data_IF_295178349649
#
_entry.id   IF_295178349649
#
_cell.length_a   1.000
_cell.length_b   1.000
_cell.length_c   1.000
_cell.angle_alpha   90.00
_cell.angle_beta   90.00
_cell.angle_gamma   90.00
#
_symmetry.space_group_name_H-M   'P 1'
#
loop_
_entity.id
_entity.type
_entity.pdbx_description
1 polymer ?
#
# COMPACT_ATOMS: atom_id res chain seq x y z
N UNK A 1 17.85 -9.06 29.21
CA UNK A 1 17.10 -7.71 30.07
C UNK A 1 16.12 -6.79 28.99
N UNK A 2 17.16 -6.19 28.01
CA UNK A 2 16.05 -5.11 27.08
C UNK A 2 15.20 -6.20 26.42
N UNK A 3 15.55 -7.31 25.81
CA UNK A 3 14.57 -7.82 24.97
C UNK A 3 13.19 -8.50 25.91
N UNK A 4 14.01 -8.73 26.96
CA UNK A 4 12.61 -9.91 27.81
C UNK A 4 11.76 -9.06 28.58
N UNK A 5 11.75 -7.30 28.53
CA UNK A 5 11.22 -6.60 28.70
C UNK A 5 10.32 -6.03 27.53
N UNK A 6 10.75 -5.82 26.10
CA UNK A 6 9.75 -5.71 25.77
C UNK A 6 8.53 -6.53 25.10
N UNK A 7 9.68 -8.00 24.98
CA UNK A 7 8.38 -9.28 25.38
C UNK A 7 7.15 -9.50 26.27
N UNK A 8 7.49 -8.69 27.40
CA UNK A 8 6.52 -8.78 28.90
C UNK A 8 5.81 -8.07 28.42
N UNK A 9 6.12 -6.72 28.08
CA UNK A 9 5.37 -5.11 27.20
C UNK A 9 4.30 -5.75 25.87
N UNK A 10 4.97 -6.47 25.46
CA UNK A 10 3.95 -6.48 23.91
C UNK A 10 3.07 -7.87 24.48
N UNK A 11 3.15 -8.49 24.99
CA UNK A 11 2.21 -9.85 26.17
C UNK A 11 1.10 -9.30 26.75
N UNK A 12 1.51 -7.85 27.17
CA UNK A 12 0.58 -7.19 28.35
C UNK A 12 -0.14 -6.47 27.34
N UNK A 13 0.22 -5.97 26.32
CA UNK A 13 -0.93 -5.20 25.39
C UNK A 13 -1.46 -6.01 24.51
N UNK A 14 -1.31 -7.27 23.78
CA UNK A 14 -1.71 -8.36 23.29
C UNK A 14 -2.95 -8.48 24.38
N UNK A 15 -3.25 -8.50 25.73
CA UNK A 15 -3.90 -9.39 26.54
C UNK A 15 -5.02 -8.02 26.44
N UNK A 16 -4.47 -6.68 26.15
CA UNK A 16 -5.43 -5.75 26.32
C UNK A 16 -6.31 -5.73 24.90
N UNK A 17 -5.42 -5.78 23.86
CA UNK A 17 -5.94 -5.82 22.45
C UNK A 17 -6.72 -7.54 22.30
N UNK A 18 -6.81 -8.10 23.02
CA UNK A 18 -7.59 -9.66 23.12
C UNK A 18 -9.21 -9.23 23.81
N UNK A 19 -8.88 -8.33 24.93
CA UNK A 19 -10.13 -7.64 25.66
C UNK A 19 -11.12 -7.18 25.07
N UNK A 20 -10.61 -5.55 24.51
CA UNK A 20 -11.05 -5.13 23.65
C UNK A 20 -11.63 -5.11 22.72
N UNK A 21 -11.07 -6.32 21.90
CA UNK A 21 -11.38 -7.23 20.67
C UNK A 21 -12.52 -7.72 20.78
N UNK A 22 -12.58 -8.71 21.78
CA UNK A 22 -13.79 -9.79 22.52
C UNK A 22 -14.84 -8.58 23.38
N UNK A 23 -14.64 -7.68 23.75
CA UNK A 23 -15.52 -6.33 23.87
C UNK A 23 -15.98 -5.61 22.75
N UNK A 24 -15.65 -5.65 21.47
CA UNK A 24 -15.93 -5.04 20.13
C UNK A 24 -15.75 -3.47 20.28
N UNK A 25 -14.60 -3.34 20.94
CA UNK A 25 -14.27 -1.82 21.63
C UNK A 25 -12.90 -1.54 20.12
N UNK A 26 -13.99 -0.72 19.26
CA UNK A 26 -13.15 -0.41 17.93
C UNK A 26 -11.81 0.78 18.26
N UNK A 27 -11.99 1.83 19.26
CA UNK A 27 -10.66 2.50 19.34
C UNK A 27 -9.90 1.79 19.80
N UNK A 28 -10.31 1.23 21.39
CA UNK A 28 -9.20 0.27 22.14
C UNK A 28 -8.58 -0.59 21.44
N UNK A 29 -8.77 -1.78 20.66
CA UNK A 29 -8.39 -2.76 19.69
C UNK A 29 -7.39 -1.84 18.80
N UNK A 30 -8.06 -0.91 18.02
CA UNK A 30 -6.77 0.33 17.15
C UNK A 30 -5.47 0.57 18.07
N UNK A 31 -6.04 1.30 19.14
CA UNK A 31 -4.91 1.58 19.57
C UNK A 31 -3.73 0.37 19.97
N UNK A 32 -3.94 -0.48 21.14
CA UNK A 32 -3.40 -1.46 21.49
C UNK A 32 -2.59 -1.99 20.30
N UNK A 33 -3.28 -2.21 19.07
CA UNK A 33 -2.21 -2.45 17.94
C UNK A 33 -1.01 -1.67 17.30
N UNK A 34 -1.75 -0.41 17.28
CA UNK A 34 -0.90 0.63 17.12
C UNK A 34 0.40 0.75 18.25
N UNK A 35 0.04 0.50 19.34
CA UNK A 35 0.93 0.45 20.43
C UNK A 35 1.82 -0.23 20.25
N UNK A 36 1.59 -2.02 20.46
CA UNK A 36 2.70 -2.65 20.08
C UNK A 36 3.34 -2.44 18.76
N UNK A 37 3.05 -1.99 17.88
CA UNK A 37 4.13 -1.37 16.55
C UNK A 37 4.96 -0.75 16.88
N UNK A 38 4.24 0.85 17.93
CA UNK A 38 5.32 1.28 18.21
C UNK A 38 6.40 1.11 18.95
N UNK A 39 5.89 0.04 20.18
CA UNK A 39 7.19 -0.15 20.85
C UNK A 39 8.03 -1.40 20.09
N UNK A 40 7.71 -1.78 19.40
CA UNK A 40 8.58 -2.50 18.54
C UNK A 40 9.58 -1.91 17.79
N UNK A 41 8.71 -0.68 17.03
CA UNK A 41 9.75 0.65 16.33
C UNK A 41 10.67 1.17 17.45
N UNK A 42 10.15 1.45 18.55
CA UNK A 42 11.52 2.53 19.11
C UNK A 42 12.24 1.06 20.03
N UNK A 43 12.17 0.10 19.94
CA UNK A 43 13.31 -1.01 20.39
C UNK A 43 14.18 -1.40 19.19
N UNK A 44 13.56 -0.81 17.65
CA UNK A 44 14.33 -0.96 16.56
C UNK A 44 14.23 -2.91 16.05
N UNK A 45 13.25 -3.32 16.73
CA UNK A 45 13.22 -4.52 17.02
C UNK A 45 12.27 -5.14 15.88
N UNK A 46 12.85 -5.06 14.74
CA UNK A 46 12.25 -4.92 13.32
C UNK A 46 11.42 -6.71 13.03
N UNK A 47 12.11 -7.76 13.33
CA UNK A 47 11.84 -8.67 13.77
C UNK A 47 10.20 -9.14 14.21
N UNK A 48 10.62 -8.71 15.41
CA UNK A 48 9.63 -8.67 16.09
C UNK A 48 8.08 -8.19 15.78
N UNK A 49 8.43 -6.73 15.25
CA UNK A 49 7.20 -5.97 14.39
C UNK A 49 6.63 -6.77 13.47
N UNK A 50 7.37 -7.39 12.54
CA UNK A 50 6.96 -8.02 11.48
C UNK A 50 6.16 -9.08 11.88
N UNK A 51 6.76 -9.97 13.00
CA UNK A 51 5.90 -11.47 13.64
C UNK A 51 4.48 -10.46 14.06
N UNK A 52 4.39 -9.68 14.67
CA UNK A 52 3.29 -8.78 15.23
C UNK A 52 2.50 -8.87 14.91
N UNK A 53 3.02 -8.16 13.42
CA UNK A 53 1.83 -7.90 12.62
C UNK A 53 0.93 -9.09 11.88
N UNK A 54 1.86 -10.30 11.71
CA UNK A 54 1.56 -11.69 11.08
C UNK A 54 0.77 -12.11 12.34
N UNK A 55 0.94 -12.26 13.35
CA UNK A 55 -0.05 -12.41 14.55
C UNK A 55 -1.57 -11.74 14.67
N UNK A 56 -1.08 -10.23 14.40
CA UNK A 56 -2.32 -9.37 14.49
C UNK A 56 -3.58 -9.81 13.49
N UNK A 57 -2.51 -9.89 11.87
CA UNK A 57 -3.40 -10.08 11.14
C UNK A 57 -3.90 -11.01 10.73
N UNK A 58 -3.46 -12.23 11.74
CA UNK A 58 -4.14 -13.87 11.60
C UNK A 58 -5.22 -13.95 11.98
N UNK A 59 -5.23 -12.86 13.39
CA UNK A 59 -6.08 -13.22 14.54
C UNK A 59 -7.33 -13.32 14.20
N UNK A 60 -8.27 -14.31 14.75
CA UNK A 60 -9.94 -14.94 14.39
C UNK A 60 -10.57 -13.88 15.06
N UNK A 61 -11.37 -13.29 14.13
CA UNK A 61 -12.39 -11.69 14.76
C UNK A 61 -11.57 -10.79 15.33
N UNK A 62 -10.38 -10.74 14.11
CA UNK A 62 -9.84 -9.42 14.29
C UNK A 62 -10.48 -8.11 13.78
N UNK A 63 -10.68 -6.91 13.87
CA UNK A 63 -11.51 -6.08 13.21
C UNK A 63 -10.44 -5.10 12.22
N UNK A 64 -11.32 -5.00 11.51
CA UNK A 64 -11.21 -5.04 10.28
C UNK A 64 -10.37 -3.44 10.01
N UNK A 65 -11.02 -2.12 11.17
CA UNK A 65 -10.42 -1.24 11.13
C UNK A 65 -8.97 -1.32 11.71
N UNK A 66 -8.88 -2.18 12.93
CA UNK A 66 -7.42 -2.60 13.29
C UNK A 66 -6.63 -2.81 12.57
N UNK A 67 -6.74 -3.88 11.51
CA UNK A 67 -5.78 -3.90 10.73
C UNK A 67 -5.41 -3.16 9.74
N UNK A 68 -6.61 -2.26 8.95
CA UNK A 68 -6.41 -0.95 8.39
C UNK A 68 -5.15 0.29 9.23
N UNK A 69 -5.95 0.12 10.18
CA UNK A 69 -4.64 1.04 11.03
C UNK A 69 -3.36 0.68 11.71
N UNK A 70 -3.29 -0.59 11.45
CA UNK A 70 -1.83 -1.30 11.77
C UNK A 70 -0.92 -1.22 10.50
N UNK A 71 -1.96 -1.53 9.34
CA UNK A 71 -0.77 -1.31 8.06
C UNK A 71 -0.53 0.36 7.83
N UNK A 72 -1.55 0.68 8.09
CA UNK A 72 -1.24 2.16 7.72
C UNK A 72 -0.26 2.83 8.73
N UNK A 73 0.21 2.20 9.42
CA UNK A 73 0.86 2.63 10.51
C UNK A 73 2.46 2.26 10.14
N UNK A 74 2.66 0.85 9.91
CA UNK A 74 3.80 0.13 9.85
C UNK A 74 4.09 0.84 8.65
N UNK A 75 3.22 1.50 7.29
CA UNK A 75 4.03 1.49 6.14
C UNK A 75 5.01 3.07 5.99
N UNK A 76 4.30 4.29 7.25
CA UNK A 76 5.48 5.14 7.65
C UNK A 76 6.83 4.61 8.28
N UNK A 77 6.66 3.31 8.67
CA UNK A 77 8.11 2.82 9.29
C UNK A 77 9.27 2.83 8.17
N UNK A 78 8.50 2.36 6.69
CA UNK A 78 8.99 1.74 5.54
C UNK A 78 10.17 3.09 5.61
N UNK A 79 10.06 3.48 5.07
CA UNK A 79 11.00 4.96 4.93
C UNK A 79 11.95 5.38 6.45
N UNK A 80 11.72 4.62 7.53
CA UNK A 80 12.72 4.73 8.75
C UNK A 80 13.49 3.48 8.39
N UNK A 81 13.44 2.62 7.72
CA UNK A 81 14.63 1.45 8.20
C UNK A 81 15.26 1.20 7.81
N UNK A 82 16.52 1.09 8.19
CA UNK A 82 18.26 1.24 9.11
C UNK A 82 18.66 0.77 7.66
N UNK A 83 18.25 -0.02 6.64
CA UNK A 83 18.68 -1.17 6.10
C UNK A 83 17.50 -1.16 4.66
N UNK A 84 18.32 -2.13 3.69
CA UNK A 84 17.67 -2.00 2.60
C UNK A 84 16.88 -3.52 2.58
N UNK A 85 17.27 -4.16 3.51
CA UNK A 85 16.80 -5.83 3.51
C UNK A 85 15.40 -5.84 4.68
N UNK A 86 16.23 -4.58 5.71
CA UNK A 86 15.11 -4.44 6.54
C UNK A 86 13.50 -3.97 5.77
N UNK A 87 13.44 -3.07 4.93
CA UNK A 87 13.22 -2.52 4.08
C UNK A 87 11.88 -3.17 3.48
N UNK A 88 12.62 -4.47 2.69
CA UNK A 88 11.81 -5.38 1.64
C UNK A 88 11.57 -6.61 2.53
N UNK A 89 11.86 -7.00 3.83
CA UNK A 89 11.22 -7.66 4.59
C UNK A 89 9.67 -7.17 5.78
N UNK A 90 9.99 -5.83 5.83
CA UNK A 90 8.97 -5.08 6.36
C UNK A 90 7.37 -5.20 5.10
N UNK A 91 7.96 -4.74 3.78
CA UNK A 91 7.42 -4.38 2.92
C UNK A 91 6.62 -5.86 2.84
N UNK A 92 7.06 -7.02 2.28
CA UNK A 92 6.93 -8.17 1.92
C UNK A 92 5.98 -8.66 3.16
N UNK A 93 6.20 -8.69 4.33
CA UNK A 93 5.26 -8.64 5.40
C UNK A 93 3.92 -8.31 5.41
N UNK A 94 4.11 -6.28 5.02
CA UNK A 94 2.99 -5.92 4.66
C UNK A 94 1.95 -6.62 3.51
N UNK A 95 2.55 -6.55 2.31
CA UNK A 95 2.17 -7.32 1.13
C UNK A 95 1.63 -8.66 1.47
N UNK A 96 2.01 -9.46 2.39
CA UNK A 96 1.24 -10.90 2.38
C UNK A 96 -0.01 -10.82 3.23
N UNK A 97 0.32 -10.05 4.42
CA UNK A 97 -0.83 -9.86 5.25
C UNK A 97 -2.16 -8.96 4.71
N UNK A 98 -1.76 -8.10 3.54
CA UNK A 98 -2.76 -7.11 3.14
C UNK A 98 -3.53 -8.17 1.58
N UNK A 99 -2.71 -9.26 1.35
CA UNK A 99 -2.87 -9.98 0.43
C UNK A 99 -4.60 -10.81 0.51
N UNK A 100 -5.75 -10.47 -0.55
CA UNK A 100 -7.12 -11.05 -0.45
C UNK A 100 -8.26 -10.51 0.75
N UNK A 101 -7.41 -9.00 1.43
CA UNK A 101 -8.66 -8.10 2.14
C UNK A 101 -8.52 -7.03 1.27
N UNK A 102 -9.89 -7.07 0.74
CA UNK A 102 -10.60 -5.60 -0.54
C UNK A 102 -10.40 -4.33 0.65
N UNK A 103 -10.64 -4.22 2.16
CA UNK A 103 -9.95 -3.18 2.60
C UNK A 103 -8.80 -2.45 3.13
N UNK A 104 -7.96 -3.21 2.24
CA UNK A 104 -6.25 -2.84 2.04
C UNK A 104 -5.92 -2.64 0.86
N UNK A 105 -6.91 -3.18 0.11
CA UNK A 105 -5.81 -3.18 -1.34
C UNK A 105 -5.01 -1.96 -1.94
N UNK A 106 -5.70 -0.51 -1.75
CA UNK A 106 -5.06 0.23 -2.11
C UNK A 106 -3.50 0.62 -1.07
N UNK A 107 -3.24 0.29 0.17
CA UNK A 107 -2.52 0.10 0.59
C UNK A 107 -1.28 -0.64 -0.13
N UNK A 108 -1.90 -2.38 -0.50
CA UNK A 108 -1.23 -3.39 -0.86
C UNK A 108 -0.74 -2.63 -2.28
N UNK A 109 -1.63 -2.24 -3.11
CA UNK A 109 -0.97 -1.58 -4.37
C UNK A 109 0.15 -0.66 -4.54
N UNK A 110 0.10 0.48 -3.20
CA UNK A 110 1.23 1.12 -3.02
C UNK A 110 2.75 0.70 -2.40
N UNK A 111 2.57 -0.51 -1.43
CA UNK A 111 3.51 -1.46 -1.05
C UNK A 111 4.65 -2.43 -2.31
N UNK A 112 3.39 -2.61 -3.42
CA UNK A 112 4.11 -3.03 -4.50
C UNK A 112 4.66 -2.17 -5.17
N UNK A 113 4.32 -0.69 -5.72
CA UNK A 113 4.62 -0.29 -6.17
C UNK A 113 6.22 0.42 -5.18
N UNK A 114 6.16 0.77 -4.14
CA UNK A 114 7.64 0.48 -3.54
C UNK A 114 8.60 -0.73 -3.78
N UNK A 115 7.80 -1.74 -3.57
CA UNK A 115 9.07 -2.90 -3.66
C UNK A 115 9.44 -2.65 -4.77
N UNK A 116 8.79 -2.92 -6.08
CA UNK A 116 9.19 -2.79 -7.83
C UNK A 116 10.29 -1.63 -7.77
N UNK A 117 10.06 -0.03 -7.60
CA UNK A 117 11.10 0.35 -7.29
C UNK A 117 12.39 0.24 -6.94
N UNK A 118 12.39 -0.77 -5.78
CA UNK A 118 13.11 -1.08 -4.94
C UNK A 118 14.06 -2.30 -5.85
N UNK A 119 13.00 -3.17 -6.41
CA UNK A 119 13.53 -3.34 -7.47
C UNK A 119 14.38 -3.54 -8.76
N UNK A 120 13.82 -2.55 -9.64
CA UNK A 120 14.45 -1.19 -10.37
C UNK A 120 15.72 -0.99 -10.31
N UNK A 121 15.82 -0.01 -9.07
CA UNK A 121 17.11 0.35 -8.55
C UNK A 121 18.30 -0.93 -8.58
N UNK A 122 17.81 -2.30 -8.21
CA UNK A 122 18.86 -3.20 -8.31
C UNK A 122 18.92 -3.88 -9.67
N UNK A 123 18.23 -3.49 -10.57
CA UNK A 123 18.68 -4.00 -12.42
C UNK A 123 17.41 -5.72 -12.15
N UNK A 124 16.72 -5.51 -11.78
CA UNK A 124 15.57 -6.43 -11.57
C UNK A 124 14.49 -6.23 -12.19
N UNK A 125 14.30 -5.35 -13.38
CA UNK A 125 13.29 -5.26 -14.35
C UNK A 125 12.01 -6.04 -14.76
N UNK A 126 12.54 -7.06 -14.55
CA UNK A 126 11.87 -8.19 -14.87
C UNK A 126 11.06 -8.49 -13.94
N UNK A 127 11.08 -8.49 -12.80
CA UNK A 127 10.97 -8.71 -11.32
C UNK A 127 9.92 -7.88 -10.87
N UNK A 128 10.12 -6.39 -11.54
CA UNK A 128 9.42 -5.32 -11.08
C UNK A 128 8.21 -5.19 -11.46
N UNK A 129 8.16 -5.49 -12.88
CA UNK A 129 7.50 -5.39 -13.67
C UNK A 129 6.09 -6.73 -14.05
N UNK A 130 6.98 -7.80 -13.12
CA UNK A 130 5.75 -8.83 -12.65
C UNK A 130 5.07 -8.22 -11.40
N UNK A 131 5.64 -8.20 -10.50
CA UNK A 131 4.97 -7.98 -9.44
C UNK A 131 3.51 -6.66 -9.73
N UNK A 132 4.05 -5.23 -10.29
CA UNK A 132 3.01 -4.27 -10.64
C UNK A 132 2.04 -5.02 -11.26
N UNK A 133 2.58 -6.08 -12.16
CA UNK A 133 1.38 -6.95 -12.93
C UNK A 133 -0.04 -7.33 -12.50
N UNK A 134 0.19 -7.64 -11.14
CA UNK A 134 -0.67 -8.52 -10.27
C UNK A 134 -1.41 -7.87 -9.50
N UNK A 135 -1.28 -6.41 -9.83
CA UNK A 135 -2.41 -5.43 -9.37
C UNK A 135 -3.17 -4.85 -10.05
N UNK A 136 -4.66 -4.61 -10.55
CA UNK A 136 -5.25 -3.99 -11.34
C UNK A 136 -5.68 -2.82 -10.84
N UNK A 137 -5.02 -2.20 -10.72
CA UNK A 137 -5.56 -0.66 -9.64
C UNK A 137 -7.16 -0.09 -10.47
N UNK A 138 -7.47 -0.87 -11.64
CA UNK A 138 -8.39 -0.36 -12.44
C UNK A 138 -9.81 -0.79 -12.26
N UNK A 139 -10.05 -1.57 -10.83
CA UNK A 139 -11.37 -2.12 -10.06
C UNK A 139 -10.99 -1.44 -9.15
N UNK A 140 -10.14 -0.65 -8.51
CA UNK A 140 -10.09 -0.16 -7.42
C UNK A 140 -11.39 0.82 -6.91
N UNK A 141 -12.67 0.35 -6.47
CA UNK A 141 -13.28 1.66 -6.32
C UNK A 141 -12.80 2.79 -5.84
N UNK A 142 -12.40 2.32 -5.06
CA UNK A 142 -12.12 3.76 -3.75
C UNK A 142 -11.22 4.71 -4.33
N UNK A 143 -9.90 3.83 -5.27
CA UNK A 143 -8.79 4.96 -5.34
C UNK A 143 -8.87 6.18 -6.38
N UNK A 144 -7.88 7.15 -6.07
CA UNK A 144 -7.84 8.25 -6.44
C UNK A 144 -7.69 8.14 -8.40
N UNK A 145 -8.47 8.67 -8.91
CA UNK A 145 -8.39 8.51 -10.42
C UNK A 145 -7.27 8.39 -10.80
N UNK A 146 -6.48 9.83 -10.91
CA UNK A 146 -4.70 10.21 -11.14
C UNK A 146 -3.81 9.27 -10.62
N UNK A 147 -4.28 8.92 -9.48
CA UNK A 147 -3.50 7.75 -8.43
C UNK A 147 -3.24 6.27 -9.61
N UNK A 148 -5.00 5.65 -10.33
CA UNK A 148 -4.74 4.65 -10.89
C UNK A 148 -4.24 5.01 -12.07
N UNK A 149 -4.23 6.09 -12.68
CA UNK A 149 -3.72 6.60 -13.85
C UNK A 149 -1.87 6.00 -13.68
N UNK A 150 -1.47 6.81 -12.77
CA UNK A 150 -0.10 7.06 -12.56
C UNK A 150 0.21 5.45 -12.16
N UNK A 151 -0.27 4.75 -11.78
CA UNK A 151 0.21 2.84 -11.91
C UNK A 151 0.27 2.33 -12.85
N UNK A 152 -1.38 2.48 -13.65
CA UNK A 152 -1.24 1.77 -15.25
C UNK A 152 0.07 1.87 -15.69
N UNK A 153 0.42 3.52 -16.12
CA UNK A 153 1.73 3.77 -17.05
C UNK A 153 2.76 3.67 -16.32
N UNK A 154 3.10 3.78 -15.12
CA UNK A 154 4.43 2.76 -14.49
C UNK A 154 4.34 1.24 -14.68
N UNK A 155 3.10 0.62 -14.92
CA UNK A 155 2.77 -0.57 -15.58
C UNK A 155 3.42 -0.88 -16.43
N UNK A 156 2.98 0.28 -17.81
CA UNK A 156 3.44 0.41 -19.12
C UNK A 156 4.50 0.53 -19.44
N UNK A 157 5.56 0.97 -18.66
CA UNK A 157 6.70 1.49 -18.39
C UNK A 157 7.84 0.50 -18.51
N UNK A 158 7.33 -0.16 -16.99
CA UNK A 158 8.00 -1.32 -16.97
C UNK A 158 8.09 -2.58 -17.53
N UNK A 159 7.40 -2.54 -18.46
CA UNK A 159 6.64 -3.57 -19.37
C UNK A 159 7.50 -3.26 -20.85
N UNK A 160 7.46 -1.94 -21.38
CA UNK A 160 8.62 -1.44 -22.02
C UNK A 160 10.07 -1.67 -22.24
N UNK A 161 10.39 -1.15 -21.06
CA UNK A 161 11.88 -1.51 -20.35
C UNK A 161 12.38 -2.95 -20.46
N UNK A 162 11.16 -4.12 -20.20
CA UNK A 162 11.44 -5.51 -20.44
C UNK A 162 11.30 -5.75 -21.81
N UNK A 163 10.87 -4.77 -22.62
CA UNK A 163 10.80 -5.31 -24.14
C UNK A 163 9.48 -5.96 -24.59
N UNK A 164 8.48 -5.80 -23.70
CA UNK A 164 7.61 -6.59 -23.42
C UNK A 164 6.25 -5.64 -24.22
N UNK A 165 6.21 -5.89 -25.79
CA UNK A 165 5.62 -4.72 -26.08
C UNK A 165 4.08 -4.98 -26.28
N UNK A 166 3.95 -6.30 -26.21
CA UNK A 166 2.47 -7.04 -26.35
C UNK A 166 1.74 -6.40 -24.80
N UNK A 167 2.37 -6.73 -23.82
CA UNK A 167 1.68 -6.31 -22.70
C UNK A 167 1.58 -4.62 -22.32
N UNK A 168 2.65 -4.18 -22.71
CA UNK A 168 2.72 -2.62 -22.73
C UNK A 168 1.50 -2.07 -23.75
N UNK A 169 1.08 -2.58 -24.76
CA UNK A 169 0.01 -2.33 -25.41
C UNK A 169 -1.46 -2.89 -24.97
N UNK A 170 -1.72 -3.43 -24.13
CA UNK A 170 -2.62 -4.15 -23.61
C UNK A 170 -2.81 -3.06 -22.47
N UNK A 171 -1.77 -2.87 -21.34
CA UNK A 171 -2.01 -2.20 -20.14
C UNK A 171 -2.77 -0.80 -20.67
N UNK A 172 -1.91 0.40 -22.03
CA UNK A 172 -2.03 1.53 -22.30
C UNK A 172 -3.41 1.62 -22.45
N UNK A 173 -3.86 0.45 -23.17
CA UNK A 173 -5.57 0.55 -24.11
C UNK A 173 -6.72 0.19 -21.69
N UNK A 174 -6.30 0.57 -21.35
CA UNK A 174 -7.27 0.59 -20.00
C UNK A 174 -7.00 2.37 -19.60
N UNK A 175 -6.41 2.91 -20.13
CA UNK A 175 -6.63 4.74 -20.21
C UNK A 175 -7.48 4.92 -21.11
N UNK A 176 -8.34 5.46 -21.04
CA UNK A 176 -8.73 6.02 -22.04
C UNK A 176 -8.61 7.47 -22.29
N UNK A 177 -7.82 7.61 -23.55
CA UNK A 177 -7.27 9.13 -23.77
C UNK A 177 -8.32 9.98 -23.64
N UNK A 178 -9.69 10.23 -23.46
CA UNK A 178 -10.38 11.11 -22.99
C UNK A 178 -11.06 11.68 -21.50
N UNK A 179 -10.12 10.54 -21.08
CA UNK A 179 -9.85 10.93 -19.52
C UNK A 179 -8.87 12.38 -19.15
N UNK A 180 -8.36 12.31 -19.95
CA UNK A 180 -6.73 13.71 -20.52
C UNK A 180 -7.70 14.84 -21.12
N UNK A 181 -8.98 15.06 -21.72
CA UNK A 181 -10.31 16.01 -21.99
C UNK A 181 -10.81 16.49 -21.23
N UNK A 182 -10.65 15.95 -20.44
CA UNK A 182 -11.71 16.52 -18.85
C UNK A 182 -11.62 18.06 -18.61
N UNK A 183 -11.94 18.76 -18.49
CA UNK A 183 -11.84 20.29 -17.78
C UNK A 183 -11.65 20.30 -16.58
N UNK A 184 -10.48 20.37 -15.59
CA UNK A 184 -10.15 20.91 -14.29
C UNK A 184 -11.18 21.53 -13.68
N UNK A 185 -12.05 22.24 -13.99
CA UNK A 185 -12.73 22.96 -13.85
C UNK A 185 -13.97 22.11 -13.10
N UNK A 186 -14.69 21.39 -13.49
CA UNK A 186 -15.52 20.55 -13.25
C UNK A 186 -15.71 19.60 -11.80
N UNK A 187 -14.01 19.18 -11.50
CA UNK A 187 -14.51 18.41 -10.17
C UNK A 187 -14.89 19.30 -8.79
N UNK A 188 -15.28 20.51 -9.32
CA UNK A 188 -15.30 21.22 -7.85
C UNK A 188 -17.38 20.62 -7.54
N UNK A 189 -17.16 19.19 -7.70
CA UNK A 189 -18.95 18.81 -7.25
C UNK A 189 -18.31 18.63 -5.85
N UNK A 190 -19.16 18.93 -4.53
CA UNK A 190 -19.59 18.85 -3.33
C UNK A 190 -19.81 16.96 -3.16
N UNK A 191 -18.71 16.40 -2.69
CA UNK A 191 -19.63 15.26 -2.07
C UNK A 191 -20.81 15.28 -1.89
N UNK A 192 -21.13 13.93 -2.49
CA UNK A 192 -22.50 13.57 -1.86
C UNK A 192 -23.04 12.85 -0.76
N UNK A 193 -23.17 13.14 0.42
CA UNK A 193 -23.28 11.84 1.44
C UNK A 193 -23.76 10.69 1.05
N UNK A 194 -22.86 9.96 0.89
CA UNK A 194 -23.56 8.56 0.78
C UNK A 194 -23.16 7.23 0.20
N UNK A 195 -21.32 7.73 -0.65
CA UNK A 195 -21.32 6.36 -1.62
C UNK A 195 -19.63 6.54 -1.97
N UNK A 196 -18.75 5.74 -0.90
CA UNK A 196 -17.59 5.73 -0.53
C UNK A 196 -16.64 6.56 -0.91
N UNK A 197 -15.96 6.82 0.22
CA UNK A 197 -14.93 7.76 0.16
C UNK A 197 -13.59 7.68 -0.73
N UNK A 198 -13.46 7.70 -1.90
CA UNK A 198 -12.36 7.86 -2.91
C UNK A 198 -11.34 8.42 -1.73
N UNK A 199 -10.35 8.01 -1.42
CA UNK A 199 -9.10 7.89 -1.05
C UNK A 199 -8.30 9.08 -1.95
N UNK A 200 -7.56 10.21 -1.26
CA UNK A 200 -6.79 11.09 -2.02
C UNK A 200 -5.73 10.50 -2.65
N UNK A 201 -5.45 11.48 -3.96
CA UNK A 201 -3.72 10.66 -4.18
C UNK A 201 -2.56 11.20 -3.36
N UNK A 202 -1.69 10.27 -3.37
CA UNK A 202 -0.43 11.00 -2.51
C UNK A 202 -0.14 11.98 -2.95
N UNK A 203 0.82 13.00 -2.62
CA UNK A 203 1.31 14.47 -2.99
C UNK A 203 2.06 14.22 -4.16
N UNK A 204 2.85 13.03 -4.36
CA UNK A 204 3.85 12.87 -5.31
C UNK A 204 3.37 12.04 -7.11
N UNK A 205 1.56 11.79 -6.30
CA UNK A 205 1.17 11.76 -7.76
C UNK A 205 1.20 12.50 -8.92
N UNK A 206 1.27 12.73 -10.22
CA UNK A 206 1.48 13.82 -11.08
C UNK A 206 0.04 14.43 -11.31
N UNK A 207 0.06 15.41 -11.49
CA UNK A 207 -1.38 16.26 -12.57
C UNK A 207 -1.24 15.29 -13.44
N UNK A 208 -3.02 15.28 -13.63
CA UNK A 208 -3.70 15.03 -15.04
C UNK A 208 -3.17 15.09 -16.23
N UNK A 209 -2.52 16.68 -16.40
CA UNK A 209 -1.83 17.34 -17.67
C UNK A 209 -0.05 16.64 -17.90
N UNK A 210 0.34 16.08 -16.54
CA UNK A 210 1.61 15.14 -16.83
C UNK A 210 1.43 14.00 -16.71
N UNK A 211 0.18 13.59 -16.23
CA UNK A 211 0.28 11.81 -16.88
C UNK A 211 -0.79 11.85 -18.33
N UNK A 212 -0.70 12.81 -18.83
CA UNK A 212 -0.91 13.02 -20.48
C UNK A 212 -0.13 12.75 -21.24
N UNK A 213 0.90 14.15 -20.54
CA UNK A 213 2.45 14.07 -21.22
C UNK A 213 3.07 12.65 -21.11
N UNK A 214 3.54 11.74 -19.95
CA UNK A 214 3.87 10.82 -19.59
C UNK A 214 3.40 9.66 -20.78
N UNK A 215 1.60 9.08 -20.85
CA UNK A 215 1.34 8.44 -21.66
C UNK A 215 1.54 8.70 -23.05
N UNK A 216 1.49 9.76 -23.72
CA UNK A 216 2.00 10.10 -25.15
C UNK A 216 3.78 9.78 -25.11
N UNK A 217 4.18 10.46 -24.70
CA UNK A 217 5.80 10.14 -24.14
C UNK A 217 6.11 7.97 -24.33
N UNK A 218 5.13 7.64 -23.20
CA UNK A 218 5.53 6.37 -23.49
C UNK A 218 4.79 5.83 -24.96
N UNK A 219 3.70 5.98 -25.19
CA UNK A 219 3.43 5.39 -26.47
C UNK A 219 4.22 5.53 -27.89
N UNK A 220 5.27 6.40 -27.72
CA UNK A 220 6.15 6.57 -28.73
C UNK A 220 7.54 6.32 -28.69
N UNK A 221 7.74 5.08 -27.60
CA UNK A 221 8.81 4.39 -27.01
C UNK A 221 8.51 3.05 -27.87
#
# INVERSE_FOLDING_TARGET
>A
MASENLDAKIEQLLNVEKQMRLAGEISGTRKAAIDILQLCFEAKAWKTLNDQIVVLSKRRGQLKQAVVAMVQQAMEYIDKTPDIETRVELIKTLNSVSAGKIYVEIERARLVKKLAKIKEEQGLIAEAADLMQEIAVETFGAMAKTEKIAFILEQVRLCLDRQDYVRAQILSRKISPRVFDIDASKEKKKPKEGDNMVEEAPADIPSLLELKRIYYELMIR
#
